data_IF_743835970343
#
_entry.id   IF_743835970343
#
_cell.length_a   1.000
_cell.length_b   1.000
_cell.length_c   1.000
_cell.angle_alpha   90.00
_cell.angle_beta   90.00
_cell.angle_gamma   90.00
#
_symmetry.space_group_name_H-M   'P 1'
#
loop_
_entity.id
_entity.type
_entity.pdbx_description
1 polymer ?
#
# COMPACT_ATOMS: atom_id res chain seq x y z
N UNK A 1 -3.73 -16.99 -4.73
CA UNK A 1 -3.53 -15.54 -5.11
C UNK A 1 -3.04 -14.60 -3.87
N UNK A 2 -2.39 -13.44 -3.49
CA UNK A 2 -1.87 -13.27 -2.55
C UNK A 2 -1.94 -11.55 -3.01
N UNK A 3 -2.51 -10.73 -2.55
CA UNK A 3 -2.21 -9.19 -2.97
C UNK A 3 -1.25 -8.83 -1.10
N UNK A 4 -0.30 -7.59 -1.59
CA UNK A 4 0.42 -6.55 -0.62
C UNK A 4 0.47 -6.04 -1.11
N UNK A 5 0.28 -4.73 0.30
CA UNK A 5 0.93 -3.52 0.17
C UNK A 5 1.65 -2.85 1.20
N UNK A 6 2.68 -2.08 0.88
CA UNK A 6 3.86 -1.67 1.72
C UNK A 6 4.65 -2.75 1.78
N UNK A 7 4.90 -3.62 0.54
CA UNK A 7 5.58 -4.83 1.15
C UNK A 7 5.38 -5.91 2.03
N UNK A 8 3.76 -5.75 2.41
CA UNK A 8 2.98 -6.89 3.32
C UNK A 8 1.99 -7.38 2.96
N UNK A 9 1.54 -8.57 3.24
CA UNK A 9 0.51 -9.46 2.65
C UNK A 9 -0.53 -8.77 2.96
N UNK A 10 -1.50 -8.82 2.56
CA UNK A 10 -3.24 -8.10 3.06
C UNK A 10 -4.47 -8.95 2.93
N UNK A 11 -5.33 -9.14 3.72
CA UNK A 11 -6.79 -9.74 3.49
C UNK A 11 -7.47 -9.57 1.87
N UNK A 12 -7.65 -10.38 0.72
CA UNK A 12 -8.20 -9.54 -0.31
C UNK A 12 -9.25 -9.27 -0.40
N UNK A 13 -10.38 -9.26 0.92
CA UNK A 13 -11.20 -9.23 0.96
C UNK A 13 -11.39 -7.61 1.93
N UNK A 14 -10.48 -7.21 2.64
CA UNK A 14 -10.17 -5.60 3.13
C UNK A 14 -10.60 -4.66 2.30
N UNK A 15 -11.50 -3.85 3.14
CA UNK A 15 -11.63 -2.46 2.63
C UNK A 15 -10.81 -1.96 1.92
N UNK A 16 -11.47 -1.04 1.06
CA UNK A 16 -10.28 -0.19 0.37
C UNK A 16 -9.53 1.04 1.74
N UNK A 17 -10.58 1.46 2.19
CA UNK A 17 -10.63 2.44 3.37
C UNK A 17 -9.53 2.41 4.29
N UNK A 18 -9.66 0.63 4.46
CA UNK A 18 -8.58 0.40 5.89
C UNK A 18 -7.84 0.14 5.22
N UNK A 19 -7.19 -0.38 3.83
CA UNK A 19 -5.78 -0.49 3.17
C UNK A 19 -5.29 1.06 2.69
N UNK A 20 -6.29 2.10 3.02
CA UNK A 20 -5.49 3.26 2.91
C UNK A 20 -5.35 4.09 3.43
N UNK A 21 -5.74 3.27 5.31
CA UNK A 21 -5.35 3.81 6.62
C UNK A 21 -4.06 3.07 7.07
N UNK A 22 -3.75 1.75 6.23
CA UNK A 22 -2.47 0.94 6.55
C UNK A 22 -1.41 1.48 5.51
N UNK A 23 -1.84 1.79 4.81
CA UNK A 23 -0.37 2.61 3.92
C UNK A 23 -0.28 3.61 4.66
N UNK A 24 -1.26 5.01 5.00
CA UNK A 24 -0.90 6.07 5.55
C UNK A 24 -0.13 5.67 6.73
N UNK A 25 -0.31 4.86 7.62
CA UNK A 25 0.09 3.97 8.95
C UNK A 25 1.65 4.02 8.52
N UNK A 26 2.08 3.06 7.60
CA UNK A 26 3.21 2.50 7.27
C UNK A 26 4.25 3.17 6.30
N UNK A 27 3.76 4.15 5.55
CA UNK A 27 4.70 5.22 5.02
C UNK A 27 5.04 5.89 5.63
N UNK A 28 6.54 5.80 5.40
CA UNK A 28 6.99 6.54 6.22
C UNK A 28 6.92 8.17 6.23
N UNK A 29 6.07 8.96 5.48
CA UNK A 29 5.50 10.23 5.27
C UNK A 29 4.54 9.99 6.10
N UNK A 30 4.87 9.93 7.44
CA UNK A 30 3.40 9.93 8.30
C UNK A 30 3.33 11.23 8.86
N UNK A 31 4.07 11.77 8.56
CA UNK A 31 4.14 13.56 8.53
C UNK A 31 3.10 14.13 7.33
N UNK A 32 2.10 13.86 8.02
CA UNK A 32 0.60 14.18 7.38
C UNK A 32 0.95 15.24 5.67
N UNK A 33 0.88 14.47 4.92
CA UNK A 33 1.85 15.32 3.94
C UNK A 33 0.95 15.70 3.20
N UNK A 34 1.41 17.38 3.98
CA UNK A 34 1.02 18.76 3.24
C UNK A 34 2.25 18.91 2.19
N UNK A 35 1.05 18.27 1.36
CA UNK A 35 1.69 18.36 -0.46
C UNK A 35 1.83 19.54 -0.75
N UNK A 36 3.06 19.53 -0.56
CA UNK A 36 4.11 20.74 -0.80
C UNK A 36 4.25 21.09 -2.16
N UNK A 37 4.53 22.14 -2.51
CA UNK A 37 4.97 22.50 -4.47
C UNK A 37 6.26 22.33 -4.55
N UNK A 38 6.26 20.80 -5.17
CA UNK A 38 7.65 20.07 -5.52
C UNK A 38 7.49 18.34 -4.76
N UNK A 39 7.08 18.16 -4.03
CA UNK A 39 6.60 16.94 -3.62
C UNK A 39 5.98 16.10 -4.79
N UNK A 40 7.00 14.62 -5.00
CA UNK A 40 6.87 13.74 -5.80
C UNK A 40 5.36 13.02 -5.61
N UNK A 41 4.36 13.06 -6.64
CA UNK A 41 3.35 12.47 -6.50
C UNK A 41 3.04 10.58 -6.37
N UNK A 42 4.78 10.33 -6.95
CA UNK A 42 5.06 8.64 -6.35
C UNK A 42 4.70 8.59 -4.58
N UNK A 43 5.02 10.01 -4.02
CA UNK A 43 4.87 9.78 -2.14
C UNK A 43 3.75 9.70 -1.62
N UNK A 44 2.52 10.20 -3.39
CA UNK A 44 1.24 9.71 -2.93
C UNK A 44 0.36 8.64 -2.94
N UNK A 45 1.17 7.65 -3.86
CA UNK A 45 0.03 6.75 -4.42
C UNK A 45 0.20 5.70 -3.62
N UNK A 46 -0.40 4.90 -3.11
CA UNK A 46 -0.90 3.92 -2.74
C UNK A 46 -0.35 2.23 -3.88
N UNK A 47 0.54 1.93 -3.43
CA UNK A 47 1.13 0.51 -4.41
C UNK A 47 0.89 -0.87 -3.92
N UNK A 48 -0.33 -1.18 -4.63
CA UNK A 48 -0.49 -2.69 -4.25
C UNK A 48 0.52 -3.42 -5.81
N UNK A 49 1.01 -4.65 -5.26
CA UNK A 49 1.32 -6.03 -5.27
C UNK A 49 0.17 -7.19 -5.83
N UNK A 50 0.06 -8.02 -6.52
CA UNK A 50 -0.46 -9.16 -6.73
C UNK A 50 0.61 -10.39 -7.45
N UNK A 51 0.32 -11.35 -6.66
CA UNK A 51 1.04 -12.49 -7.03
C UNK A 51 0.39 -13.71 -6.93
N UNK A 52 0.78 -14.67 -7.80
CA UNK A 52 -0.64 -16.00 -7.65
C UNK A 52 0.99 -16.87 -7.06
N UNK A 53 0.39 -17.64 -6.15
CA UNK A 53 1.40 -18.78 -5.03
C UNK A 53 1.27 -20.08 -6.70
N UNK A 54 3.12 -19.95 -6.71
CA UNK A 54 3.16 -21.24 -7.81
C UNK A 54 2.50 -22.52 -6.53
N UNK A 55 1.76 -23.50 -6.65
CA UNK A 55 1.69 -24.84 -6.50
C UNK A 55 2.86 -25.52 -6.62
N UNK A 56 4.19 -25.23 -6.19
CA UNK A 56 5.23 -26.07 -6.61
C UNK A 56 4.89 -27.21 -5.84
N UNK A 57 4.47 -28.66 -6.73
CA UNK A 57 4.09 -29.59 -6.31
C UNK A 57 5.25 -30.98 -5.90
#
# INVERSE_FOLDING_TARGET
VEISCCGQPVLPSLAMHSLVDLWLRKSSTSKRVAAASGSSAKDLVMVLAYARKSSVS
#
